data_IF_392246644895
#
_entry.id   IF_392246644895
#
_cell.length_a   1.000
_cell.length_b   1.000
_cell.length_c   1.000
_cell.angle_alpha   90.00
_cell.angle_beta   90.00
_cell.angle_gamma   90.00
#
_symmetry.space_group_name_H-M   'P 1'
#
loop_
_entity.id
_entity.type
_entity.pdbx_description
1 polymer ?
#
# COMPACT_ATOMS: atom_id res chain seq x y z
N UNK A 1 -22.44 1.83 12.06
CA UNK A 1 -21.35 0.88 11.71
C UNK A 1 -20.91 1.74 9.94
N UNK A 2 -19.86 1.60 10.07
CA UNK A 2 -19.08 2.07 8.79
C UNK A 2 -19.59 1.38 7.42
N UNK A 3 -19.94 1.47 6.53
CA UNK A 3 -20.00 0.64 5.20
C UNK A 3 -18.62 1.01 4.52
N UNK A 4 -18.27 -0.67 4.51
CA UNK A 4 -16.59 -0.97 3.94
C UNK A 4 -17.26 -0.96 2.47
N UNK A 5 -17.22 0.27 1.64
CA UNK A 5 -17.43 0.42 0.34
C UNK A 5 -16.07 0.01 -0.46
N UNK A 6 -16.72 -1.41 -0.61
CA UNK A 6 -16.06 -2.03 -2.29
C UNK A 6 -16.30 -1.92 -3.18
N UNK A 7 -15.15 -0.44 -4.16
CA UNK A 7 -15.29 -0.10 -5.22
C UNK A 7 -14.92 -1.04 -6.11
N UNK A 8 -15.43 -1.61 -7.06
CA UNK A 8 -14.94 -2.70 -8.43
C UNK A 8 -14.57 -1.61 -9.16
N UNK A 9 -13.40 -2.00 -9.45
CA UNK A 9 -12.57 -1.08 -10.68
C UNK A 9 -12.90 -2.43 -12.15
N UNK A 10 -13.54 -2.04 -13.44
CA UNK A 10 -13.30 -2.95 -14.25
C UNK A 10 -12.10 -3.06 -14.85
N UNK A 11 -11.74 -4.55 -14.36
CA UNK A 11 -10.20 -5.05 -14.74
C UNK A 11 -9.50 -6.03 -13.68
N UNK A 12 -9.71 -7.03 -13.83
CA UNK A 12 -9.45 -8.19 -13.27
C UNK A 12 -8.89 -8.19 -11.92
N UNK A 13 -10.06 -8.24 -10.71
CA UNK A 13 -9.75 -8.84 -9.40
C UNK A 13 -8.80 -8.15 -8.52
N UNK A 14 -8.83 -6.58 -8.94
CA UNK A 14 -7.98 -5.82 -7.82
C UNK A 14 -8.65 -4.80 -7.49
N UNK A 15 -10.12 -5.04 -7.22
CA UNK A 15 -10.42 -4.11 -6.20
C UNK A 15 -9.40 -3.38 -5.41
N UNK A 16 -9.10 -2.09 -5.38
CA UNK A 16 -7.86 -1.55 -4.45
C UNK A 16 -8.07 -1.53 -3.03
N UNK A 17 -7.62 -2.17 -2.00
CA UNK A 17 -8.43 -2.61 -0.91
C UNK A 17 -7.91 -1.18 -0.33
N UNK A 18 -8.46 -0.53 0.59
CA UNK A 18 -7.72 0.82 1.77
C UNK A 18 -7.23 0.32 2.64
N UNK A 19 -6.32 0.61 3.19
CA UNK A 19 -5.69 0.78 3.87
C UNK A 19 -4.25 0.24 4.11
N UNK A 20 -3.62 -0.73 5.11
CA UNK A 20 -2.22 -0.74 4.97
C UNK A 20 -1.85 -2.03 3.75
N UNK A 21 -0.53 -1.40 3.20
CA UNK A 21 -0.17 -1.96 2.18
C UNK A 21 1.49 -1.83 2.45
N UNK A 22 2.22 -3.13 1.80
CA UNK A 22 3.45 -3.09 0.98
C UNK A 22 3.18 -2.70 -0.54
N UNK A 23 4.12 -1.64 -0.98
CA UNK A 23 4.26 -1.20 -2.34
C UNK A 23 5.45 -1.67 -3.14
N UNK A 24 5.75 -2.09 -4.13
CA UNK A 24 6.86 -1.47 -4.86
C UNK A 24 7.18 -0.54 -5.52
N UNK A 25 8.48 0.36 -5.67
CA UNK A 25 8.18 1.96 -5.99
C UNK A 25 9.64 1.61 -7.16
N UNK A 26 9.18 1.59 -8.32
CA UNK A 26 10.24 1.96 -9.55
C UNK A 26 10.30 3.18 -9.55
N UNK A 27 12.10 3.54 -10.04
CA UNK A 27 12.17 4.35 -10.41
C UNK A 27 12.19 5.59 -9.15
N UNK A 28 11.98 5.10 -7.96
CA UNK A 28 11.64 6.58 -7.08
C UNK A 28 10.38 7.00 -7.20
N UNK A 29 9.63 6.95 -7.91
CA UNK A 29 8.87 7.71 -8.26
C UNK A 29 7.27 6.73 -8.67
N UNK A 30 7.24 5.92 -9.23
CA UNK A 30 6.12 5.05 -9.46
C UNK A 30 6.02 3.70 -8.72
N UNK A 31 4.31 3.77 -8.14
CA UNK A 31 3.90 2.30 -7.53
C UNK A 31 3.60 1.52 -8.39
N UNK A 32 4.05 0.09 -8.99
CA UNK A 32 4.19 -0.68 -9.58
C UNK A 32 3.63 -1.95 -9.20
N UNK A 33 3.46 -1.96 -7.90
CA UNK A 33 2.85 -3.15 -7.79
C UNK A 33 2.18 -3.20 -5.43
N UNK A 34 1.14 -3.78 -4.71
CA UNK A 34 0.62 -3.70 -3.78
C UNK A 34 0.27 -4.78 -3.47
N UNK A 35 0.73 -5.08 -1.76
CA UNK A 35 0.35 -5.87 -1.32
C UNK A 35 -0.64 -5.60 0.06
N UNK A 36 -1.88 -6.12 0.12
CA UNK A 36 -2.24 -5.98 1.29
C UNK A 36 -1.80 -6.12 2.49
N UNK A 37 -1.80 -5.60 3.99
CA UNK A 37 -1.36 -5.99 5.04
C UNK A 37 -2.17 -6.79 5.55
N UNK A 38 -3.65 -7.04 5.15
CA UNK A 38 -4.64 -7.32 5.57
C UNK A 38 -4.77 -8.28 5.58
N UNK A 39 -4.69 -9.47 6.71
CA UNK A 39 -4.99 -10.88 6.45
C UNK A 39 -6.23 -11.67 7.74
N UNK A 40 -6.71 -12.35 7.29
CA UNK A 40 -7.62 -13.01 7.73
C UNK A 40 -7.33 -13.25 9.45
N UNK A 41 -8.22 -13.23 10.50
CA UNK A 41 -7.42 -13.16 12.07
C UNK A 41 -6.48 -14.45 12.21
N UNK A 42 -6.92 -14.80 11.52
CA UNK A 42 -6.58 -16.26 12.41
C UNK A 42 -4.97 -16.97 11.80
N UNK A 43 -4.26 -15.85 10.88
CA UNK A 43 -3.31 -16.06 10.51
C UNK A 43 -2.25 -14.65 11.53
N UNK A 44 -1.60 -15.29 12.46
CA UNK A 44 -1.07 -14.27 13.58
C UNK A 44 0.02 -15.07 13.95
N UNK A 45 1.14 -14.12 14.41
CA UNK A 45 2.77 -14.89 14.61
C UNK A 45 3.34 -14.97 14.01
N UNK A 46 4.11 -15.94 13.93
CA UNK A 46 4.81 -16.91 12.92
C UNK A 46 4.69 -16.64 11.32
N UNK A 47 3.26 -16.89 11.56
CA UNK A 47 2.79 -17.51 10.25
C UNK A 47 2.28 -15.73 9.32
N UNK A 48 2.50 -14.94 10.39
CA UNK A 48 2.02 -13.86 9.54
C UNK A 48 3.18 -12.93 9.40
N UNK A 49 4.11 -12.94 10.29
CA UNK A 49 5.81 -12.75 9.80
C UNK A 49 6.58 -13.49 8.64
N UNK A 50 5.89 -14.85 8.11
CA UNK A 50 6.30 -15.21 6.79
C UNK A 50 5.50 -15.04 5.78
N UNK A 51 4.10 -14.49 6.32
CA UNK A 51 3.43 -13.94 5.32
C UNK A 51 4.07 -12.21 4.56
N UNK A 52 4.49 -11.78 5.96
CA UNK A 52 4.79 -10.19 5.95
C UNK A 52 6.27 -10.40 4.98
N UNK A 53 7.59 -11.57 4.85
CA UNK A 53 8.15 -11.57 4.81
C UNK A 53 8.16 -11.94 3.01
N UNK A 54 7.85 -12.98 2.99
CA UNK A 54 7.17 -13.38 1.32
C UNK A 54 6.76 -12.45 0.51
N UNK A 55 6.29 -11.63 1.06
CA UNK A 55 5.65 -9.97 0.55
C UNK A 55 6.18 -9.07 0.01
N UNK A 56 7.55 -8.59 1.14
CA UNK A 56 8.04 -7.68 0.41
C UNK A 56 9.27 -8.78 -0.39
N UNK A 57 9.51 -9.66 -0.22
CA UNK A 57 10.42 -10.53 -0.79
C UNK A 57 9.82 -10.35 -2.37
N UNK A 58 8.69 -11.12 -2.56
CA UNK A 58 8.22 -10.52 -3.78
C UNK A 58 8.05 -9.39 -4.65
N UNK A 59 7.99 -8.25 -3.91
CA UNK A 59 7.99 -6.70 -4.34
C UNK A 59 9.18 -6.23 -4.60
N UNK A 60 10.22 -6.79 -3.88
CA UNK A 60 11.38 -6.45 -4.13
C UNK A 60 11.88 -6.52 -5.34
N UNK A 61 12.00 -7.65 -6.14
CA UNK A 61 12.02 -8.58 -7.15
C UNK A 61 11.82 -7.40 -8.45
N UNK A 62 10.40 -6.15 -8.07
CA UNK A 62 10.30 -5.44 -9.13
C UNK A 62 10.02 -3.91 -8.82
N UNK A 63 10.70 -3.96 -7.33
CA UNK A 63 10.70 -2.21 -7.13
C UNK A 63 11.62 -2.01 -5.30
N UNK A 64 11.64 -0.56 -5.15
CA UNK A 64 12.20 -0.55 -3.69
C UNK A 64 10.52 -0.57 -2.69
N UNK A 65 10.74 -1.34 -1.79
CA UNK A 65 9.98 -1.59 -1.42
C UNK A 65 9.49 -0.52 0.13
N UNK A 66 8.49 -0.53 0.20
CA UNK A 66 7.50 0.95 1.33
C UNK A 66 6.46 0.20 1.77
N UNK A 67 6.39 0.91 3.60
CA UNK A 67 5.18 0.29 3.61
C UNK A 67 4.46 1.42 3.63
N UNK A 68 3.28 1.67 3.45
CA UNK A 68 2.21 2.62 3.74
C UNK A 68 0.84 2.74 3.58
N UNK A 69 -0.06 3.03 3.34
CA UNK A 69 -1.38 3.07 3.32
C UNK A 69 -2.33 3.67 1.72
N UNK A 70 -3.00 2.88 1.24
CA UNK A 70 -3.89 2.86 -0.23
C UNK A 70 -5.12 3.98 0.58
N UNK A 71 -5.47 5.15 0.02
CA UNK A 71 -5.89 5.94 0.69
C UNK A 71 -6.90 6.49 -0.55
N UNK A 72 -7.81 7.17 -0.78
CA UNK A 72 -8.77 8.06 -1.56
C UNK A 72 -8.58 9.21 -1.00
N UNK A 73 -8.19 10.17 -1.98
CA UNK A 73 -7.55 11.61 -1.89
C UNK A 73 -8.89 12.61 -2.57
N UNK A 74 -9.12 13.27 -2.46
CA UNK A 74 -10.63 14.09 -3.35
C UNK A 74 -9.88 14.73 -4.39
N UNK A 75 -8.91 15.40 -4.49
CA UNK A 75 -8.49 15.59 -5.24
C UNK A 75 -7.25 14.66 -6.42
N UNK A 76 -6.54 13.79 -5.64
CA UNK A 76 -5.92 12.84 -6.58
C UNK A 76 -6.41 11.60 -6.67
N UNK A 77 -7.58 10.96 -6.40
CA UNK A 77 -8.31 9.76 -6.73
C UNK A 77 -7.19 8.53 -5.43
N UNK A 78 -7.34 7.84 -6.06
CA UNK A 78 -6.58 6.36 -5.33
C UNK A 78 -4.81 7.30 -5.13
N UNK A 79 -4.70 7.27 -4.06
CA UNK A 79 -3.26 7.32 -3.53
C UNK A 79 -2.49 6.45 -2.68
N UNK A 80 -1.06 5.99 -3.32
CA UNK A 80 -0.12 5.40 -1.58
C UNK A 80 0.42 6.54 -1.01
N UNK A 81 0.33 6.42 0.42
CA UNK A 81 0.76 7.54 1.68
C UNK A 81 1.51 6.86 2.11
N UNK A 82 3.48 6.76 1.93
CA UNK A 82 3.83 6.08 2.50
C UNK A 82 4.17 6.37 4.30
N UNK A 83 4.46 5.45 5.16
CA UNK A 83 4.91 5.69 6.61
C UNK A 83 5.88 6.04 6.65
N UNK A 84 6.16 7.05 8.25
CA UNK A 84 7.26 8.09 8.09
C UNK A 84 7.02 7.23 9.49
N UNK A 85 8.86 6.48 9.15
CA UNK A 85 9.68 5.56 10.50
C UNK A 85 9.58 6.77 11.49
N UNK A 86 9.58 6.17 12.80
CA UNK A 86 9.37 6.30 14.19
C UNK A 86 10.81 7.28 14.48
N UNK A 87 11.37 8.12 13.91
CA UNK A 87 12.21 8.65 13.79
C UNK A 87 12.08 10.03 12.94
N UNK A 88 11.05 10.44 12.58
CA UNK A 88 10.19 11.28 12.01
C UNK A 88 9.08 12.13 13.18
N UNK A 89 9.34 11.43 14.23
CA UNK A 89 8.83 12.37 15.67
C UNK A 89 9.62 13.70 15.87
N UNK A 90 10.50 14.17 15.35
CA UNK A 90 11.27 15.32 14.89
C UNK A 90 9.85 16.61 15.29
N UNK A 91 10.79 17.68 15.79
CA UNK A 91 9.72 19.18 15.82
C UNK A 91 9.56 19.23 14.72
N UNK A 92 10.04 18.85 14.06
CA UNK A 92 9.57 19.37 12.14
C UNK A 92 9.04 18.25 11.63
N UNK A 93 8.01 17.69 11.74
CA UNK A 93 7.72 16.30 11.41
C UNK A 93 7.82 16.65 9.56
N UNK A 94 7.95 15.90 8.82
CA UNK A 94 8.11 15.34 6.98
C UNK A 94 6.80 14.94 6.91
N UNK A 95 6.16 15.65 6.13
CA UNK A 95 5.14 15.28 5.19
C UNK A 95 5.29 13.56 4.59
N UNK A 96 4.08 12.82 4.57
CA UNK A 96 4.64 11.30 4.05
C UNK A 96 4.91 11.66 2.28
N UNK A 97 5.48 11.21 2.43
CA UNK A 97 5.84 11.20 1.06
C UNK A 97 4.04 10.39 -0.34
N UNK A 98 3.49 10.67 -0.72
CA UNK A 98 1.93 10.10 -1.94
C UNK A 98 2.71 9.76 -2.98
N UNK A 99 2.09 9.02 -3.56
CA UNK A 99 2.47 8.64 -4.64
C UNK A 99 1.24 8.14 -5.42
N UNK A 100 0.95 8.53 -6.63
CA UNK A 100 -0.15 7.92 -7.39
C UNK A 100 -0.36 6.83 -8.06
N UNK A 101 -1.50 6.27 -7.88
CA UNK A 101 -1.76 4.64 -7.84
C UNK A 101 -2.40 4.86 -9.71
N UNK A 102 -2.61 5.38 -10.64
CA UNK A 102 -3.30 5.71 -12.09
C UNK A 102 -2.53 4.36 -12.82
N UNK A 103 -1.39 4.08 -12.27
CA UNK A 103 -1.00 2.67 -13.47
C UNK A 103 -2.10 1.84 -13.40
N UNK A 104 -3.38 1.40 -12.40
CA UNK A 104 -4.57 0.94 -12.28
C UNK A 104 -5.45 1.19 -12.95
N UNK A 105 -5.72 2.45 -13.57
CA UNK A 105 -6.30 3.16 -14.31
C UNK A 105 -6.47 2.80 -16.16
N UNK A 106 -4.98 2.23 -16.09
CA UNK A 106 -4.75 1.59 -17.61
C UNK A 106 -5.26 0.35 -18.52
N UNK A 107 -5.92 -0.55 -17.39
CA UNK A 107 -6.29 -1.77 -17.88
C UNK A 107 -7.40 -1.64 -18.46
#
# INVERSE_FOLDING_TARGET
MSEEKNITVPGGLNAINLGRHWAAIDGGEQVVALISMNVPNRIKGDRYDLYAQKAREALSVIGEVKSGEVVFDEENGYVFRQNLNHKNRSKKPREPKVYSLDFIQQG
#
